data_IF_747474101000
#
_entry.id   IF_747474101000
#
_cell.length_a   1.000
_cell.length_b   1.000
_cell.length_c   1.000
_cell.angle_alpha   90.00
_cell.angle_beta   90.00
_cell.angle_gamma   90.00
#
_symmetry.space_group_name_H-M   'P 1'
#
loop_
_entity.id
_entity.type
_entity.pdbx_description
1 polymer ?
#
# COMPACT_ATOMS: atom_id res chain seq x y z
N UNK A 1 -5.28 -23.99 -10.24
CA UNK A 1 -4.03 -23.37 -10.33
C UNK A 1 -3.51 -23.45 -11.40
N UNK A 2 -3.62 -22.35 -12.28
CA UNK A 2 -3.15 -22.01 -13.97
C UNK A 2 -1.90 -22.58 -14.03
N UNK A 3 -2.02 -24.05 -14.81
CA UNK A 3 -0.36 -24.12 -15.36
C UNK A 3 -0.09 -23.89 -16.60
N UNK A 4 1.00 -22.70 -16.33
CA UNK A 4 1.44 -22.32 -17.72
C UNK A 4 3.01 -23.00 -18.21
N UNK A 5 3.08 -24.25 -17.78
CA UNK A 5 4.31 -24.94 -17.98
C UNK A 5 3.74 -25.92 -19.07
N UNK A 6 4.93 -25.32 -20.12
CA UNK A 6 4.88 -25.50 -21.34
C UNK A 6 4.34 -24.79 -22.57
N UNK A 7 3.66 -23.63 -22.18
CA UNK A 7 2.59 -22.33 -22.97
C UNK A 7 3.33 -21.96 -23.87
N UNK A 8 3.27 -21.83 -25.30
CA UNK A 8 3.66 -21.05 -26.12
C UNK A 8 3.84 -19.54 -25.81
N UNK A 9 4.47 -18.88 -25.65
CA UNK A 9 4.20 -17.26 -24.62
C UNK A 9 3.08 -16.39 -25.65
N UNK A 10 3.71 -16.77 -26.87
CA UNK A 10 3.32 -15.65 -28.08
C UNK A 10 1.56 -16.60 -29.15
N UNK A 11 1.39 -17.82 -28.57
CA UNK A 11 0.23 -18.07 -29.23
C UNK A 11 -0.27 -17.81 -28.04
N UNK A 12 -0.31 -17.58 -27.09
CA UNK A 12 -0.94 -17.14 -25.76
C UNK A 12 -1.32 -15.89 -25.56
N UNK A 13 -0.62 -15.04 -25.92
CA UNK A 13 -0.69 -13.47 -26.05
C UNK A 13 -1.91 -13.35 -27.78
N UNK A 14 -1.72 -14.29 -28.84
CA UNK A 14 -2.12 -14.25 -29.69
C UNK A 14 -4.00 -14.53 -29.17
N UNK A 15 -4.12 -15.30 -28.40
CA UNK A 15 -5.26 -15.63 -27.96
C UNK A 15 -6.18 -14.46 -27.00
N UNK A 16 -4.96 -13.74 -26.42
CA UNK A 16 -5.26 -12.68 -25.39
C UNK A 16 -6.15 -11.67 -26.42
N UNK A 17 -5.22 -11.45 -27.72
CA UNK A 17 -5.63 -9.75 -28.96
C UNK A 17 -6.50 -10.80 -29.39
N UNK A 18 -6.85 -11.64 -29.62
CA UNK A 18 -8.08 -11.80 -30.30
C UNK A 18 -9.43 -12.19 -29.63
N UNK A 19 -9.02 -12.12 -28.13
CA UNK A 19 -10.43 -11.73 -27.55
C UNK A 19 -10.87 -12.97 -26.85
N UNK A 20 -9.84 -13.93 -26.45
CA UNK A 20 -10.21 -14.94 -26.03
C UNK A 20 -10.39 -14.87 -24.62
N UNK A 21 -11.76 -14.66 -23.99
CA UNK A 21 -11.75 -14.40 -22.59
C UNK A 21 -11.51 -15.50 -21.22
N UNK A 22 -11.34 -16.73 -21.78
CA UNK A 22 -10.75 -17.58 -21.04
C UNK A 22 -9.12 -17.85 -20.87
N UNK A 23 -8.23 -16.75 -21.67
CA UNK A 23 -7.28 -16.65 -21.65
C UNK A 23 -6.65 -15.32 -21.12
N UNK A 24 -7.70 -14.83 -21.01
CA UNK A 24 -7.73 -13.39 -19.65
C UNK A 24 -7.85 -13.86 -18.88
N UNK A 25 -8.76 -14.53 -18.68
CA UNK A 25 -9.50 -15.09 -17.14
C UNK A 25 -8.18 -16.10 -16.23
N UNK A 26 -7.49 -16.55 -17.07
CA UNK A 26 -6.46 -17.22 -16.35
C UNK A 26 -5.17 -16.70 -16.57
N UNK A 27 -4.65 -15.83 -17.22
CA UNK A 27 -3.59 -14.92 -16.96
C UNK A 27 -3.67 -13.94 -15.93
N UNK A 28 -5.49 -13.35 -15.52
CA UNK A 28 -5.45 -12.10 -14.29
C UNK A 28 -5.21 -13.58 -13.32
N UNK A 29 -5.77 -14.57 -12.83
CA UNK A 29 -6.05 -15.33 -12.15
C UNK A 29 -4.39 -15.98 -11.56
N UNK A 30 -3.95 -16.30 -12.61
CA UNK A 30 -2.21 -16.16 -12.28
C UNK A 30 -1.59 -15.50 -11.62
N UNK A 31 -1.71 -14.12 -12.14
CA UNK A 31 -1.33 -12.74 -11.30
C UNK A 31 -1.84 -12.22 -10.02
N UNK A 32 -3.52 -12.74 -9.79
CA UNK A 32 -3.88 -12.26 -8.88
C UNK A 32 -3.27 -12.06 -7.29
N UNK A 33 -2.34 -13.32 -7.08
CA UNK A 33 -1.75 -13.52 -5.58
C UNK A 33 -1.01 -12.36 -5.73
N UNK A 34 -0.15 -11.59 -6.73
CA UNK A 34 1.06 -10.48 -6.95
C UNK A 34 0.32 -9.19 -6.73
N UNK A 35 -0.84 -9.21 -7.77
CA UNK A 35 -1.78 -8.32 -7.82
C UNK A 35 -2.11 -7.71 -6.24
N UNK A 36 -3.13 -8.77 -5.47
CA UNK A 36 -3.30 -8.84 -4.20
C UNK A 36 -2.50 -8.49 -3.21
N UNK A 37 -1.07 -8.60 -3.37
CA UNK A 37 0.13 -8.76 -2.57
C UNK A 37 0.53 -7.50 -2.32
N UNK A 38 0.54 -6.58 -3.95
CA UNK A 38 1.36 -5.06 -3.94
C UNK A 38 -0.20 -4.21 -3.24
N UNK A 39 -1.11 -4.56 -3.64
CA UNK A 39 -2.34 -3.74 -3.17
C UNK A 39 -2.51 -3.93 -1.26
N UNK A 40 -2.14 -4.66 -1.01
CA UNK A 40 -1.91 -4.94 0.74
C UNK A 40 -0.91 -3.33 0.82
N UNK A 41 -0.46 -3.32 0.36
CA UNK A 41 0.59 -2.53 0.90
C UNK A 41 0.40 -1.03 1.14
N UNK A 42 -0.63 -1.11 0.17
CA UNK A 42 -1.56 0.29 0.30
C UNK A 42 -2.69 0.91 1.53
N UNK A 43 -3.19 -0.18 2.00
CA UNK A 43 -4.08 -0.76 3.08
C UNK A 43 -4.03 0.85 4.33
N UNK A 44 -2.98 1.50 4.01
CA UNK A 44 -3.37 3.05 5.25
C UNK A 44 -3.97 4.25 4.77
N UNK A 45 -4.31 4.15 3.62
CA UNK A 45 -4.50 5.43 3.03
C UNK A 45 -5.19 5.53 1.50
N UNK A 46 -5.38 4.16 0.83
CA UNK A 46 -5.71 4.39 -0.36
C UNK A 46 -7.08 2.55 -0.48
N UNK A 47 -7.46 2.66 0.40
CA UNK A 47 -7.83 1.56 0.39
C UNK A 47 -9.69 1.20 -0.22
N UNK A 48 -10.01 2.47 -0.40
CA UNK A 48 -11.40 2.64 -1.32
C UNK A 48 -11.06 2.19 -2.46
N UNK A 49 -9.78 3.07 -3.10
CA UNK A 49 -9.30 2.51 -4.45
C UNK A 49 -8.70 1.68 -4.62
N UNK A 50 -8.76 0.17 -3.51
CA UNK A 50 -7.87 -0.67 -4.12
C UNK A 50 -8.53 -1.41 -5.13
N UNK A 51 -9.59 -1.78 -5.24
CA UNK A 51 -10.61 -2.48 -5.90
C UNK A 51 -9.98 -1.76 -7.79
N UNK A 52 -10.36 -0.27 -7.87
CA UNK A 52 -9.90 0.45 -9.49
C UNK A 52 -8.96 0.28 -9.36
N UNK A 53 -7.62 0.28 -8.46
CA UNK A 53 -6.34 0.34 -8.81
C UNK A 53 -5.81 -1.36 -9.28
N UNK A 54 -6.60 -2.40 -9.00
CA UNK A 54 -6.88 -3.55 -9.15
C UNK A 54 -6.93 -3.75 -10.69
N UNK A 55 -8.23 -3.02 -10.78
CA UNK A 55 -8.80 -2.90 -12.47
C UNK A 55 -7.76 -2.59 -13.17
N UNK A 56 -7.55 -1.43 -12.83
CA UNK A 56 -6.58 -0.52 -14.19
C UNK A 56 -5.45 -1.49 -14.27
N UNK A 57 -4.78 -2.10 -12.66
CA UNK A 57 -3.78 -3.01 -13.25
C UNK A 57 -3.79 -4.53 -14.45
N UNK A 58 -5.11 -4.67 -13.59
CA UNK A 58 -5.79 -5.95 -14.67
C UNK A 58 -5.77 -5.61 -16.34
N UNK A 59 -6.37 -4.47 -16.61
CA UNK A 59 -6.35 -4.01 -17.72
C UNK A 59 -5.18 -3.97 -18.75
N UNK A 60 -3.63 -3.10 -17.49
CA UNK A 60 -2.56 -2.76 -18.12
C UNK A 60 -2.11 -4.36 -18.18
N UNK A 61 -2.38 -5.50 -17.50
CA UNK A 61 -1.95 -7.01 -17.64
C UNK A 61 -2.24 -7.29 -19.31
N UNK A 62 -3.27 -7.19 -19.64
CA UNK A 62 -3.91 -7.24 -20.91
C UNK A 62 -3.20 -6.64 -22.09
N UNK A 63 -3.39 -5.37 -21.46
CA UNK A 63 -2.82 -4.59 -22.65
C UNK A 63 -0.94 -4.68 -23.39
N UNK A 64 -0.36 -5.63 -21.61
CA UNK A 64 0.70 -5.60 -22.03
C UNK A 64 1.29 -7.05 -23.01
N UNK A 65 0.20 -7.59 -22.77
CA UNK A 65 0.11 -8.85 -24.08
C UNK A 65 0.37 -8.38 -25.60
N UNK A 66 -0.58 -7.60 -25.64
CA UNK A 66 -0.35 -6.50 -27.24
C UNK A 66 0.98 -6.18 -27.84
N UNK A 67 1.74 -5.91 -25.99
CA UNK A 67 3.03 -5.21 -26.60
C UNK A 67 4.09 -6.09 -26.48
N UNK A 68 3.88 -7.20 -25.89
CA UNK A 68 5.00 -8.16 -25.60
C UNK A 68 5.37 -8.59 -27.08
N UNK A 69 7.35 -8.59 -27.24
CA UNK A 69 7.73 -9.05 -28.18
C UNK A 69 8.86 -10.04 -27.62
N UNK A 70 8.72 -10.85 -26.57
CA UNK A 70 9.95 -11.77 -26.21
C UNK A 70 9.51 -13.27 -26.89
N UNK A 71 10.11 -13.80 -26.15
CA UNK A 71 10.38 -15.68 -26.79
C UNK A 71 9.88 -16.34 -25.79
N UNK A 72 10.66 -15.94 -24.76
CA UNK A 72 10.49 -17.12 -23.64
C UNK A 72 9.53 -16.53 -22.31
N UNK A 73 8.82 -18.01 -21.86
CA UNK A 73 8.20 -17.82 -20.62
C UNK A 73 8.48 -16.62 -19.56
N UNK A 74 10.06 -16.94 -19.30
CA UNK A 74 10.74 -16.06 -17.97
C UNK A 74 10.60 -14.59 -18.65
N UNK A 75 11.18 -14.36 -19.87
CA UNK A 75 10.43 -12.50 -20.63
C UNK A 75 9.33 -12.46 -20.23
N UNK A 76 8.80 -12.94 -20.17
CA UNK A 76 7.00 -12.64 -20.41
C UNK A 76 6.96 -12.55 -18.94
N UNK A 77 6.97 -13.48 -17.95
CA UNK A 77 6.73 -13.10 -16.48
C UNK A 77 7.58 -11.89 -16.23
N UNK A 78 8.67 -11.71 -16.31
CA UNK A 78 9.69 -10.25 -16.39
C UNK A 78 9.02 -9.28 -16.22
N UNK A 79 8.31 -9.01 -17.67
CA UNK A 79 7.52 -8.04 -18.55
C UNK A 79 6.46 -7.89 -17.58
N UNK A 80 5.42 -8.94 -17.78
CA UNK A 80 3.81 -8.75 -17.42
C UNK A 80 4.18 -7.86 -15.55
N UNK A 81 5.12 -8.77 -14.63
CA UNK A 81 5.49 -8.13 -13.29
C UNK A 81 5.99 -6.51 -13.54
N UNK A 82 7.22 -6.05 -14.77
CA UNK A 82 7.03 -4.65 -14.81
C UNK A 82 6.05 -3.91 -14.95
N UNK A 83 5.37 -4.50 -15.82
CA UNK A 83 4.14 -3.88 -16.51
C UNK A 83 2.78 -3.26 -15.16
N UNK A 84 2.87 -4.65 -14.27
CA UNK A 84 2.06 -4.32 -13.19
C UNK A 84 3.34 -3.44 -11.78
N UNK A 85 4.01 -3.64 -11.60
CA UNK A 85 4.71 -2.39 -11.07
C UNK A 85 4.46 -0.75 -11.25
N UNK A 86 4.39 -0.76 -12.56
CA UNK A 86 4.55 0.35 -13.25
C UNK A 86 3.14 1.42 -13.27
N UNK A 87 2.26 -0.20 -14.10
CA UNK A 87 0.82 -0.12 -13.23
C UNK A 87 0.67 0.85 -11.55
N UNK A 88 0.75 0.22 -10.99
CA UNK A 88 0.81 0.22 -9.81
C UNK A 88 1.59 1.59 -9.49
N UNK A 89 2.58 1.82 -9.81
CA UNK A 89 2.87 3.22 -9.35
C UNK A 89 2.34 4.38 -10.11
N UNK A 90 1.84 4.38 -11.15
CA UNK A 90 1.02 5.30 -11.83
C UNK A 90 -0.04 5.65 -11.05
N UNK A 91 -0.84 4.76 -11.00
CA UNK A 91 -2.50 4.46 -10.43
C UNK A 91 -1.81 5.36 -9.12
N UNK A 92 -0.53 5.11 -7.48
CA UNK A 92 -0.60 5.95 -7.01
C UNK A 92 -0.19 7.06 -7.08
N UNK A 93 0.23 7.43 -8.14
CA UNK A 93 0.59 8.73 -8.23
C UNK A 93 -0.43 9.97 -8.70
N UNK A 94 -1.68 8.96 -9.67
CA UNK A 94 -3.06 9.44 -10.14
C UNK A 94 -3.61 9.98 -8.79
N UNK A 95 -3.53 8.95 -7.70
CA UNK A 95 -4.45 9.45 -6.55
C UNK A 95 -3.88 10.29 -5.70
N UNK A 96 -2.26 10.00 -5.45
CA UNK A 96 -2.05 11.06 -5.02
C UNK A 96 -1.67 12.76 -5.59
N UNK A 97 -2.30 12.92 -6.94
CA UNK A 97 -2.30 13.73 -7.32
C UNK A 97 -4.09 14.33 -7.49
N UNK A 98 -4.64 13.33 -7.48
CA UNK A 98 -5.90 14.13 -7.40
C UNK A 98 -6.73 14.59 -6.16
N UNK A 99 -6.12 14.06 -4.88
CA UNK A 99 -5.69 13.97 -3.18
C UNK A 99 -5.70 15.67 -3.63
N UNK A 100 -4.13 16.03 -3.97
CA UNK A 100 -3.81 17.36 -4.07
C UNK A 100 -4.79 18.31 -4.74
N UNK A 101 -5.52 17.86 -6.03
CA UNK A 101 -6.43 18.43 -6.45
C UNK A 101 -7.60 18.91 -6.16
N UNK A 102 -7.84 18.20 -5.17
CA UNK A 102 -9.37 18.42 -4.62
C UNK A 102 -9.43 19.77 -3.69
N UNK A 103 -9.54 20.73 -5.00
CA UNK A 103 -10.41 21.89 -3.95
C UNK A 103 -11.48 21.63 -3.43
N UNK A 104 -11.99 22.08 -2.60
CA UNK A 104 -13.03 22.04 -1.98
C UNK A 104 -14.12 22.60 -2.46
N UNK A 105 -14.62 21.75 -3.51
CA UNK A 105 -16.09 21.83 -4.19
C UNK A 105 -16.96 21.14 -2.55
N UNK A 106 -17.65 22.77 -1.74
CA UNK A 106 -18.93 22.81 -1.77
C UNK A 106 -18.62 22.06 0.36
N UNK A 107 -18.40 23.19 1.34
CA UNK A 107 -18.40 22.87 2.76
C UNK A 107 -19.34 22.34 2.94
N UNK A 108 -20.20 21.58 2.42
CA UNK A 108 -21.48 20.51 3.25
C UNK A 108 -21.35 19.09 3.56
N UNK A 109 -20.46 18.87 2.94
CA UNK A 109 -20.43 17.36 3.35
C UNK A 109 -18.69 17.14 3.64
N UNK A 110 -17.90 17.83 4.76
CA UNK A 110 -17.07 16.89 5.10
C UNK A 110 -16.66 15.49 5.68
N UNK A 111 -17.13 14.88 4.77
CA UNK A 111 -17.30 13.21 5.08
C UNK A 111 -15.63 12.96 6.06
N UNK A 112 -15.26 13.32 7.52
CA UNK A 112 -14.42 12.88 8.05
C UNK A 112 -15.37 11.08 7.66
N UNK A 113 -13.62 10.91 7.15
CA UNK A 113 -13.64 9.22 7.04
C UNK A 113 -13.72 8.77 8.68
N UNK A 114 -14.55 8.51 8.99
CA UNK A 114 -14.69 7.56 10.14
C UNK A 114 -14.26 6.66 10.26
N UNK A 115 -13.33 5.92 10.05
CA UNK A 115 -12.91 4.60 9.70
C UNK A 115 -13.98 3.79 9.71
N UNK A 116 -14.78 2.80 9.48
CA UNK A 116 -15.62 1.71 9.96
C UNK A 116 -13.98 0.50 10.85
N UNK A 117 -13.97 1.05 11.62
CA UNK A 117 -13.55 -0.26 12.98
C UNK A 117 -14.67 -0.69 13.25
N UNK A 118 -14.88 -1.65 13.35
CA UNK A 118 -16.32 -2.71 14.22
C UNK A 118 -15.87 -1.89 15.41
N UNK A 119 -16.65 -1.97 16.58
CA UNK A 119 -16.43 -1.20 18.19
C UNK A 119 -15.41 -2.16 18.37
N UNK A 120 -15.23 -3.33 18.59
CA UNK A 120 -14.28 -4.58 18.98
C UNK A 120 -12.82 -4.37 18.02
N UNK A 121 -12.71 -3.63 16.75
CA UNK A 121 -11.18 -3.33 16.29
C UNK A 121 -10.82 -2.23 16.73
N UNK A 122 -12.16 -1.40 16.95
CA UNK A 122 -11.55 0.00 18.06
C UNK A 122 -11.23 0.04 19.24
N UNK A 123 -11.77 -0.83 19.78
CA UNK A 123 -11.48 -1.34 21.27
C UNK A 123 -10.17 -2.17 21.70
N UNK A 124 -9.88 -2.93 20.74
CA UNK A 124 -8.68 -3.73 20.08
C UNK A 124 -7.66 -2.38 19.86
N UNK A 125 -7.80 -1.84 18.99
CA UNK A 125 -6.38 -0.67 18.64
C UNK A 125 -6.51 -0.13 20.06
N UNK A 126 -7.10 0.50 20.94
CA UNK A 126 -7.00 1.50 22.10
C UNK A 126 -6.16 0.46 23.20
N UNK A 127 -6.51 -0.73 22.66
CA UNK A 127 -6.01 -1.70 23.68
C UNK A 127 -4.48 -1.82 23.61
N UNK A 128 -3.59 -2.44 22.31
CA UNK A 128 -2.63 -2.39 21.47
C UNK A 128 -1.95 -1.02 22.07
N UNK A 129 -2.02 0.15 21.89
CA UNK A 129 -2.08 1.60 22.21
C UNK A 129 -1.69 1.68 23.07
N UNK A 130 -2.11 1.75 24.15
CA UNK A 130 -2.27 1.75 26.05
C UNK A 130 -1.08 0.70 26.37
N UNK A 131 -1.10 -0.37 25.61
CA UNK A 131 0.16 -1.54 26.49
C UNK A 131 1.65 -0.96 25.85
N UNK A 132 1.19 -0.71 24.21
CA UNK A 132 2.44 -0.02 23.74
C UNK A 132 3.50 1.07 24.70
N UNK A 133 2.20 1.63 24.78
CA UNK A 133 2.35 3.07 26.12
C UNK A 133 3.03 2.85 27.89
N UNK A 134 2.44 1.37 27.95
CA UNK A 134 2.46 1.19 29.14
C UNK A 134 3.99 0.35 29.03
N UNK A 135 4.50 -0.21 27.67
CA UNK A 135 5.54 -0.96 27.94
C UNK A 135 6.77 -0.23 27.78
N UNK A 136 6.98 0.43 26.96
CA UNK A 136 7.69 1.20 26.19
C UNK A 136 8.33 2.46 26.74
N UNK A 137 7.10 3.10 27.90
CA UNK A 137 7.42 4.06 28.67
C UNK A 137 8.91 4.17 29.54
N UNK A 138 8.90 3.08 30.20
CA UNK A 138 10.81 3.00 30.91
C UNK A 138 11.69 3.15 30.33
N UNK A 139 11.72 2.98 29.05
CA UNK A 139 12.70 2.85 28.35
C UNK A 139 13.06 3.80 27.13
N UNK A 140 11.31 5.16 27.24
CA UNK A 140 11.78 5.98 26.09
C UNK A 140 12.25 7.11 26.66
N UNK A 141 13.00 8.01 26.34
CA UNK A 141 13.30 9.38 26.86
C UNK A 141 11.91 10.22 26.42
N UNK A 142 11.88 11.42 27.25
CA UNK A 142 10.51 12.04 27.20
C UNK A 142 10.60 13.00 25.11
N UNK A 143 11.20 13.24 25.16
CA UNK A 143 11.39 13.26 23.60
C UNK A 143 11.09 12.52 22.62
N UNK A 144 11.51 11.44 23.28
CA UNK A 144 10.82 10.23 22.19
C UNK A 144 9.31 9.58 22.60
N UNK A 145 9.10 9.89 24.32
CA UNK A 145 7.45 9.56 24.46
C UNK A 145 6.26 10.72 23.63
N UNK A 146 6.98 12.03 23.52
CA UNK A 146 6.58 13.13 23.11
C UNK A 146 6.27 12.87 21.89
N UNK A 147 6.98 12.27 20.88
CA UNK A 147 7.13 11.91 19.37
C UNK A 147 6.05 10.55 19.25
N UNK A 148 5.87 9.86 20.60
CA UNK A 148 5.31 8.42 20.19
C UNK A 148 4.08 9.34 20.52
N UNK A 149 3.23 9.82 21.18
CA UNK A 149 2.00 10.37 21.31
C UNK A 149 1.80 11.37 20.18
N UNK A 150 2.82 11.93 19.44
CA UNK A 150 2.15 12.88 18.38
C UNK A 150 1.70 11.68 17.05
N UNK A 151 2.86 10.73 17.09
CA UNK A 151 2.34 9.59 16.32
C UNK A 151 1.11 9.10 16.57
N UNK A 152 0.55 8.72 17.58
CA UNK A 152 -0.56 7.86 17.90
C UNK A 152 -1.81 8.97 18.05
N UNK A 153 -1.69 10.46 18.13
CA UNK A 153 -2.59 11.23 18.07
C UNK A 153 -2.55 11.61 16.12
N UNK A 154 -2.21 10.83 15.76
CA UNK A 154 -1.77 10.77 14.14
C UNK A 154 -1.37 11.74 13.12
N UNK A 155 -1.14 12.97 14.01
CA UNK A 155 -0.29 13.90 13.47
C UNK A 155 0.83 13.56 12.79
N UNK A 156 0.97 14.57 11.19
CA UNK A 156 1.82 14.25 10.58
C UNK A 156 3.46 14.83 10.93
N UNK A 157 4.09 14.14 10.02
CA UNK A 157 5.80 14.61 10.34
C UNK A 157 5.70 16.43 10.12
N UNK A 158 5.29 16.88 8.82
CA UNK A 158 5.08 17.92 9.31
C UNK A 158 4.78 18.98 10.17
N UNK A 159 3.27 18.66 10.89
CA UNK A 159 2.73 19.50 12.02
C UNK A 159 4.01 19.37 12.87
N UNK A 160 4.51 17.68 13.09
CA UNK A 160 5.48 17.85 14.20
C UNK A 160 6.53 18.54 13.92
N UNK A 161 7.01 18.84 13.09
CA UNK A 161 8.48 19.54 12.50
C UNK A 161 7.70 21.23 12.73
N UNK A 162 6.48 21.41 12.57
CA UNK A 162 6.16 23.02 12.68
C UNK A 162 5.81 23.03 14.50
N UNK A 163 5.59 22.14 15.37
CA UNK A 163 5.30 22.51 16.62
C UNK A 163 7.01 22.33 17.32
N UNK A 164 7.60 21.17 17.25
CA UNK A 164 8.97 21.02 17.72
C UNK A 164 9.81 22.29 17.14
N UNK A 165 9.28 22.91 15.73
CA UNK A 165 10.23 23.89 15.26
C UNK A 165 12.16 23.52 14.74
N UNK A 166 11.64 22.05 14.79
CA UNK A 166 12.60 21.27 14.15
C UNK A 166 12.44 21.61 12.41
N UNK A 167 13.93 20.76 11.46
CA UNK A 167 13.95 20.80 10.12
C UNK A 167 12.95 18.74 10.03
N UNK A 168 12.01 19.09 9.10
CA UNK A 168 11.36 18.08 8.26
C UNK A 168 11.76 16.84 8.71
N UNK A 169 12.97 16.59 7.87
CA UNK A 169 14.42 15.61 7.89
C UNK A 169 14.59 15.15 9.16
N UNK A 170 14.98 16.05 10.14
CA UNK A 170 14.99 15.75 11.89
C UNK A 170 14.25 14.92 12.54
N UNK A 171 12.71 15.16 11.87
CA UNK A 171 11.85 14.41 12.35
C UNK A 171 11.50 13.00 11.78
N UNK A 172 11.77 12.71 10.83
CA UNK A 172 11.76 11.36 10.06
C UNK A 172 12.82 10.59 10.52
N UNK A 173 14.11 11.22 10.62
CA UNK A 173 15.62 10.38 11.16
C UNK A 173 15.22 10.04 12.71
N UNK A 174 14.49 10.96 13.64
CA UNK A 174 13.75 10.47 14.85
C UNK A 174 12.92 10.03 15.31
N UNK A 175 11.76 9.38 14.30
CA UNK A 175 10.78 8.60 13.84
C UNK A 175 11.03 7.39 13.65
N UNK A 176 12.47 7.18 12.42
CA UNK A 176 12.91 6.02 12.43
C UNK A 176 13.48 5.27 13.49
N UNK A 177 14.37 5.79 14.26
CA UNK A 177 14.88 5.31 15.61
C UNK A 177 14.40 5.00 16.51
N UNK A 178 12.82 5.79 17.03
CA UNK A 178 11.95 5.12 17.65
C UNK A 178 11.45 4.33 17.17
N UNK A 179 11.41 3.77 16.12
CA UNK A 179 10.08 2.98 15.66
C UNK A 179 11.31 1.22 16.23
N UNK A 180 12.66 1.71 15.56
CA UNK A 180 13.47 0.63 15.42
C UNK A 180 13.65 0.52 17.02
N UNK A 181 13.57 1.42 17.92
CA UNK A 181 13.98 0.93 19.36
C UNK A 181 12.48 0.13 20.24
N UNK A 182 11.14 0.61 19.55
CA UNK A 182 10.07 0.05 19.79
C UNK A 182 9.88 -1.47 19.74
N UNK A 183 10.59 -1.29 18.18
CA UNK A 183 10.50 -2.91 17.91
C UNK A 183 11.13 -3.81 18.97
N UNK A 184 12.59 -3.42 19.06
CA UNK A 184 13.33 -3.86 20.23
C UNK A 184 12.85 -4.47 21.44
N UNK A 185 12.11 -3.27 21.62
CA UNK A 185 11.02 -2.95 23.24
C UNK A 185 10.01 -4.14 23.00
N UNK A 186 9.07 -4.09 22.33
CA UNK A 186 8.11 -5.16 21.91
C UNK A 186 8.39 -6.39 21.98
N UNK A 187 9.17 -6.86 20.93
CA UNK A 187 10.04 -8.10 20.95
C UNK A 187 10.44 -8.73 22.16
N UNK A 188 11.06 -8.17 23.01
CA UNK A 188 11.33 -8.19 24.52
C UNK A 188 10.50 -8.88 25.19
N UNK A 189 9.45 -8.14 25.39
CA UNK A 189 8.57 -8.31 25.80
C UNK A 189 7.40 -9.35 25.51
N UNK A 190 7.24 -10.08 24.69
CA UNK A 190 6.92 -10.84 23.27
C UNK A 190 5.47 -10.36 23.03
N UNK A 191 5.18 -8.98 22.98
CA UNK A 191 4.53 -8.22 22.08
C UNK A 191 4.29 -7.67 20.44
#
# INVERSE_FOLDING_TARGET
MGNFNGVNVLAFCRKIMEGDDRAIEELIEFYQGYINSKCRYLQKSIEMYSEDIKQEIKIKIVYACYQFRGKTLKEFHSFIYKSIDNAFRTSINKYKRHTKNIIHINDEYTVKYQKEYTIEKFALYEYYVEEVKKISKPYLSEKEQFLLDKLIEEKTIKEIAEETKEKYNTVIRRKARLLNKLIKILKKHNF
#
